data_IF_713326728840
#
_entry.id   IF_713326728840
#
_cell.length_a   1.000
_cell.length_b   1.000
_cell.length_c   1.000
_cell.angle_alpha   90.00
_cell.angle_beta   90.00
_cell.angle_gamma   90.00
#
_symmetry.space_group_name_H-M   'P 1'
#
loop_
_entity.id
_entity.type
_entity.pdbx_description
1 polymer ?
#
# COMPACT_ATOMS: atom_id res chain seq x y z
N UNK A 1 1.37 12.83 -12.44
CA UNK A 1 2.99 12.03 -12.46
C UNK A 1 2.79 11.93 -10.90
N UNK A 2 3.41 10.05 -11.36
CA UNK A 2 2.87 9.52 -10.09
C UNK A 2 4.34 9.68 -8.91
N UNK A 3 4.33 9.88 -7.44
CA UNK A 3 5.37 10.17 -6.76
C UNK A 3 5.87 8.71 -6.02
N UNK A 4 7.19 8.08 -5.89
CA UNK A 4 7.10 7.00 -5.12
C UNK A 4 7.91 7.54 -4.06
N UNK A 5 8.09 6.75 -3.23
CA UNK A 5 8.98 6.19 -1.85
C UNK A 5 9.27 5.56 -1.56
N UNK A 6 10.71 5.22 -0.83
CA UNK A 6 11.58 4.07 -0.81
C UNK A 6 10.85 3.61 0.38
N UNK A 7 11.31 1.99 0.55
CA UNK A 7 11.13 1.45 2.01
C UNK A 7 11.77 1.93 2.74
N UNK A 8 13.13 2.71 3.08
CA UNK A 8 13.50 3.54 3.89
C UNK A 8 12.94 4.52 4.56
N UNK A 9 12.53 5.33 3.23
CA UNK A 9 11.14 6.42 3.77
C UNK A 9 9.82 5.99 4.61
N UNK A 10 9.65 4.66 4.21
CA UNK A 10 8.36 4.39 4.86
C UNK A 10 8.65 3.29 6.26
N UNK A 11 9.99 3.26 6.79
CA UNK A 11 10.54 2.68 7.94
C UNK A 11 10.36 4.19 8.64
N UNK A 12 10.69 5.68 8.15
CA UNK A 12 10.86 6.81 8.42
C UNK A 12 9.25 7.14 8.92
N UNK A 13 8.35 7.00 7.98
CA UNK A 13 6.64 7.21 8.55
C UNK A 13 6.59 6.47 9.45
N UNK A 14 6.70 5.08 9.44
CA UNK A 14 6.48 4.21 10.84
C UNK A 14 6.84 4.29 12.37
N UNK A 15 8.01 6.10 11.93
CA UNK A 15 8.58 6.27 13.49
C UNK A 15 8.12 7.63 13.41
N UNK A 16 7.08 7.83 12.65
CA UNK A 16 6.28 9.48 12.59
C UNK A 16 5.38 9.63 13.35
N UNK A 17 4.45 10.98 13.67
CA UNK A 17 3.31 11.63 13.81
C UNK A 17 2.61 11.32 12.34
N UNK A 18 2.92 10.82 11.36
CA UNK A 18 2.30 11.22 10.31
C UNK A 18 1.25 9.84 10.35
N UNK A 19 -0.02 10.54 9.82
CA UNK A 19 -1.64 9.42 9.39
C UNK A 19 -1.08 9.22 7.95
N UNK A 20 -0.41 8.05 7.76
CA UNK A 20 -0.81 7.44 6.59
C UNK A 20 -1.37 6.03 6.83
N UNK A 21 -1.87 5.43 5.29
CA UNK A 21 -2.29 4.72 4.98
C UNK A 21 -1.72 3.33 3.98
N UNK A 22 -1.36 2.17 4.28
CA UNK A 22 -0.94 1.37 3.35
C UNK A 22 -1.70 0.50 2.54
N UNK A 23 -2.07 1.05 0.95
CA UNK A 23 -2.89 0.08 0.43
C UNK A 23 -1.82 -1.07 -0.36
N UNK A 24 -2.12 -2.61 -0.27
CA UNK A 24 -1.71 -3.65 -0.48
C UNK A 24 -2.49 -3.62 -2.00
N UNK A 25 -2.17 -4.14 -2.95
CA UNK A 25 -3.20 -4.12 -3.88
C UNK A 25 -2.50 -5.94 -4.61
N UNK A 26 -1.92 -6.42 -4.07
CA UNK A 26 -1.55 -7.75 -4.31
C UNK A 26 -3.06 -8.71 -4.47
N UNK A 27 -3.08 -9.91 -5.45
CA UNK A 27 -4.11 -10.65 -5.58
C UNK A 27 -3.69 -11.85 -4.77
N UNK A 28 -3.52 -12.73 -5.45
CA UNK A 28 -3.13 -13.96 -4.91
C UNK A 28 -1.96 -14.84 -4.77
N UNK A 29 -0.80 -13.49 -4.80
CA UNK A 29 0.16 -13.31 -3.81
C UNK A 29 0.26 -12.58 -2.85
N UNK A 30 -0.52 -12.31 -1.59
CA UNK A 30 -0.74 -11.59 -0.90
C UNK A 30 0.08 -12.85 0.07
N UNK A 31 -0.17 -14.52 -0.06
CA UNK A 31 -0.34 -14.98 1.19
C UNK A 31 1.16 -15.37 1.84
N UNK A 32 2.08 -14.82 1.43
CA UNK A 32 3.28 -14.79 2.29
C UNK A 32 3.58 -13.83 3.34
N UNK A 33 2.74 -13.06 3.91
CA UNK A 33 2.42 -11.94 4.49
C UNK A 33 2.29 -10.50 4.12
N UNK A 34 2.46 -9.83 4.88
CA UNK A 34 2.05 -7.95 4.53
C UNK A 34 3.08 -7.20 5.59
N UNK A 35 2.60 -5.86 4.72
CA UNK A 35 3.42 -4.54 5.65
C UNK A 35 2.19 -4.55 6.67
N UNK A 36 2.60 -4.25 7.79
CA UNK A 36 1.93 -4.14 8.76
C UNK A 36 0.96 -3.17 9.00
N UNK A 37 -0.58 -3.44 9.35
CA UNK A 37 -1.16 -2.31 9.04
C UNK A 37 -1.67 -1.87 7.76
N UNK A 38 -1.62 -2.82 6.63
CA UNK A 38 -1.56 -2.14 5.22
C UNK A 38 -3.25 -3.15 5.17
N UNK A 39 -3.92 -2.32 4.20
CA UNK A 39 -4.91 -2.74 3.82
C UNK A 39 -4.96 -3.56 2.52
N UNK A 40 -5.87 -4.40 2.59
CA UNK A 40 -5.22 -5.60 1.64
C UNK A 40 -6.51 -5.06 0.58
N UNK A 41 -6.37 -4.70 -0.75
CA UNK A 41 -7.32 -4.66 -1.50
C UNK A 41 -7.08 -5.18 -2.90
N UNK A 42 -7.18 -6.50 -3.55
CA UNK A 42 -7.04 -6.72 -4.62
C UNK A 42 -7.11 -6.45 -6.23
N UNK A 43 -6.13 -6.00 -6.66
CA UNK A 43 -6.21 -4.82 -7.96
C UNK A 43 -7.51 -5.68 -9.02
N UNK A 44 -7.60 -6.97 -8.83
CA UNK A 44 -8.85 -7.54 -9.65
C UNK A 44 -10.16 -6.56 -9.34
N UNK A 45 -9.85 -6.30 -8.02
CA UNK A 45 -11.13 -5.70 -7.09
C UNK A 45 -11.10 -4.18 -7.18
N UNK A 46 -10.26 -3.38 -7.27
CA UNK A 46 -10.15 -2.01 -7.30
C UNK A 46 -10.23 -1.68 -8.44
N UNK A 47 -11.93 -1.36 -8.70
CA UNK A 47 -12.40 -0.71 -9.43
C UNK A 47 -12.78 1.06 -8.89
N UNK A 48 -13.75 1.84 -9.63
CA UNK A 48 -14.09 2.68 -9.26
C UNK A 48 -14.76 3.18 -7.79
N UNK A 49 -15.85 2.07 -8.11
CA UNK A 49 -16.56 2.52 -6.48
C UNK A 49 -15.58 2.06 -5.25
N UNK A 50 -14.86 1.13 -5.33
CA UNK A 50 -14.15 0.97 -4.54
C UNK A 50 -12.97 1.64 -3.76
N UNK A 51 -12.16 2.59 -4.98
CA UNK A 51 -11.34 3.98 -4.83
C UNK A 51 -11.98 4.94 -3.81
N UNK A 52 -13.30 4.94 -4.73
CA UNK A 52 -14.46 6.17 -4.11
C UNK A 52 -14.39 5.51 -2.65
N UNK A 53 -14.66 4.81 -2.38
CA UNK A 53 -15.39 4.42 -0.72
C UNK A 53 -14.19 4.16 -0.02
N UNK A 54 -12.73 3.83 -0.45
CA UNK A 54 -11.54 3.97 0.30
C UNK A 54 -10.93 5.85 0.32
N UNK A 55 -11.63 6.26 -0.28
CA UNK A 55 -11.00 7.85 -0.28
C UNK A 55 -11.89 8.54 0.70
N UNK A 56 -13.60 8.25 0.36
CA UNK A 56 -14.08 8.85 1.55
C UNK A 56 -13.77 8.23 2.97
N UNK A 57 -13.58 7.04 3.18
CA UNK A 57 -13.54 5.94 4.50
C UNK A 57 -11.56 7.13 4.89
N UNK A 58 -10.61 7.16 4.23
CA UNK A 58 -9.31 7.50 4.27
C UNK A 58 -9.49 9.24 5.00
N UNK A 59 -10.59 9.99 4.18
CA UNK A 59 -11.26 11.05 4.69
C UNK A 59 -11.54 11.11 6.12
N UNK A 60 -12.36 10.60 6.74
CA UNK A 60 -13.21 10.07 7.50
C UNK A 60 -12.13 9.72 8.73
N UNK A 61 -11.09 8.96 8.52
CA UNK A 61 -10.04 8.71 9.68
C UNK A 61 -8.52 9.76 9.56
N UNK A 62 -8.80 10.52 8.93
CA UNK A 62 -7.97 11.71 9.02
C UNK A 62 -6.64 11.35 8.39
N UNK A 63 -6.07 10.77 7.41
CA UNK A 63 -5.38 10.25 6.49
C UNK A 63 -4.89 11.06 5.81
N UNK A 64 -3.81 11.44 5.56
CA UNK A 64 -2.68 12.73 4.95
C UNK A 64 -2.44 11.78 3.54
N UNK A 65 -1.31 10.89 3.70
CA UNK A 65 -0.80 10.09 3.08
C UNK A 65 -1.63 8.96 2.54
N UNK A 66 -0.87 8.36 1.87
CA UNK A 66 -1.75 6.90 0.75
C UNK A 66 -0.52 5.93 -0.07
N UNK A 67 -0.21 5.05 0.11
CA UNK A 67 0.83 4.63 -0.28
C UNK A 67 0.33 3.19 -0.92
N UNK A 68 0.13 3.29 -1.84
CA UNK A 68 0.17 2.00 -2.80
C UNK A 68 1.09 0.54 -3.00
N UNK A 69 0.99 -0.13 -3.18
CA UNK A 69 1.85 -1.30 -3.60
C UNK A 69 1.56 -2.56 -3.74
N UNK A 70 2.13 -2.89 -4.49
CA UNK A 70 2.06 -4.69 -4.87
C UNK A 70 3.32 -5.35 -4.72
N UNK A 71 3.50 -6.66 -5.65
CA UNK A 71 4.77 -7.45 -5.45
C UNK A 71 5.83 -6.87 -5.87
N UNK A 72 6.01 -5.78 -7.00
CA UNK A 72 7.18 -5.58 -7.23
C UNK A 72 7.14 -3.74 -7.69
N UNK A 73 5.76 -3.26 -7.77
CA UNK A 73 4.91 -1.87 -7.85
C UNK A 73 5.44 -1.38 -9.13
N UNK A 74 5.20 -2.52 -9.98
CA UNK A 74 5.52 -1.59 -11.71
C UNK A 74 4.50 -2.06 -12.14
N UNK A 75 3.33 -2.10 -11.92
CA UNK A 75 2.17 -2.80 -12.62
C UNK A 75 0.54 -1.81 -11.96
N UNK A 76 0.46 -3.33 -10.91
CA UNK A 76 -0.81 -3.06 -10.28
C UNK A 76 -0.79 -2.06 -9.01
N UNK A 77 -0.03 -1.68 -8.18
CA UNK A 77 0.33 -0.33 -7.24
C UNK A 77 0.85 0.83 -7.76
N UNK A 78 0.80 0.88 -9.42
CA UNK A 78 0.52 2.36 -10.08
C UNK A 78 -0.49 2.19 -10.37
N UNK A 79 -0.90 1.46 -10.87
CA UNK A 79 -2.26 1.32 -11.60
C UNK A 79 -3.87 1.76 -10.31
N UNK A 80 -3.15 1.32 -9.22
CA UNK A 80 -4.59 1.93 -8.11
C UNK A 80 -3.77 2.70 -7.84
N UNK A 81 -3.07 3.53 -7.63
CA UNK A 81 -2.74 4.73 -6.90
C UNK A 81 -3.43 5.39 -8.52
N UNK A 82 -3.24 5.41 -9.51
CA UNK A 82 -3.92 6.21 -10.74
C UNK A 82 -5.51 6.45 -10.60
N UNK A 83 -5.99 4.94 -10.23
CA UNK A 83 -7.18 5.04 -10.35
C UNK A 83 -7.78 6.01 -8.81
N UNK A 84 -7.56 5.55 -7.59
CA UNK A 84 -7.20 6.28 -6.65
C UNK A 84 -7.39 7.86 -6.57
N UNK A 85 -6.26 8.53 -7.46
CA UNK A 85 -5.69 9.83 -7.81
C UNK A 85 -6.97 10.92 -8.66
N UNK A 86 -7.70 9.90 -9.74
CA UNK A 86 -8.14 9.95 -10.83
C UNK A 86 -9.87 10.12 -9.53
N UNK A 87 -10.18 9.72 -8.94
CA UNK A 87 -11.36 9.77 -8.00
C UNK A 87 -11.48 10.98 -7.23
N UNK A 88 -9.88 11.21 -6.18
CA UNK A 88 -9.77 12.56 -6.06
C UNK A 88 -9.92 13.00 -6.11
N UNK A 89 -9.45 13.91 -7.67
CA UNK A 89 -9.11 15.00 -8.38
C UNK A 89 -10.89 15.43 -8.43
N UNK A 90 -11.17 14.71 -8.87
CA UNK A 90 -12.58 14.84 -9.26
C UNK A 90 -13.51 14.47 -8.93
N UNK A 91 -13.67 13.95 -8.22
CA UNK A 91 -15.29 13.75 -7.01
C UNK A 91 -14.61 14.62 -5.64
N UNK A 92 -13.30 14.92 -5.27
CA UNK A 92 -13.08 14.95 -3.57
C UNK A 92 -12.01 16.16 -3.66
N UNK A 93 -12.84 17.19 -4.54
CA UNK A 93 -11.99 18.91 -5.16
C UNK A 93 -10.89 19.19 -3.79
N UNK A 94 -11.36 18.76 -2.12
CA UNK A 94 -11.00 19.66 -0.90
C UNK A 94 -10.01 18.59 -0.33
N UNK A 95 -9.98 17.57 -0.92
CA UNK A 95 -9.42 16.57 -0.57
C UNK A 95 -7.60 16.74 -1.10
N UNK A 96 -6.76 16.20 0.07
CA UNK A 96 -5.30 16.79 -0.59
C UNK A 96 -4.38 15.25 -0.17
N UNK A 97 -4.82 14.44 -0.45
CA UNK A 97 -3.89 13.17 -0.33
C UNK A 97 -2.74 12.67 -1.28
N UNK A 98 -1.63 12.90 -0.15
CA UNK A 98 0.04 12.46 -0.70
C UNK A 98 -0.33 10.79 -1.27
N UNK A 99 -0.30 10.96 -2.86
CA UNK A 99 -0.84 9.42 -2.97
C UNK A 99 0.75 8.94 -3.68
N UNK A 100 1.49 8.09 -3.19
CA UNK A 100 2.46 7.58 -3.40
C UNK A 100 2.44 6.12 -3.77
N UNK A 101 3.84 5.73 -4.79
CA UNK A 101 3.26 4.35 -4.47
C UNK A 101 5.24 3.54 -4.08
N UNK A 102 4.66 2.52 -3.22
CA UNK A 102 6.01 1.79 -2.79
C UNK A 102 7.19 1.26 -3.93
N UNK A 103 7.76 2.27 -3.72
CA UNK A 103 9.32 1.46 -4.70
C UNK A 103 9.71 0.36 -4.50
N UNK A 104 10.05 -0.83 -5.54
CA UNK A 104 10.03 -2.11 -5.30
C UNK A 104 8.81 -3.15 -4.65
N UNK A 105 8.30 -2.69 -4.24
CA UNK A 105 6.80 -3.02 -3.43
C UNK A 105 7.58 -4.41 -2.29
N UNK A 106 6.13 -4.89 -1.98
CA UNK A 106 6.47 -6.22 -1.35
C UNK A 106 7.82 -6.88 -1.29
N UNK A 107 8.26 -7.51 -2.58
CA UNK A 107 9.21 -7.79 -2.31
C UNK A 107 10.19 -7.54 -2.05
N UNK A 108 11.06 -6.00 -2.23
CA UNK A 108 12.12 -5.33 -1.77
C UNK A 108 11.62 -5.33 -0.39
N UNK A 109 10.67 -4.74 -0.02
CA UNK A 109 10.60 -3.94 1.24
C UNK A 109 10.45 -5.63 2.40
N UNK A 110 10.10 -6.49 1.85
CA UNK A 110 10.09 -8.06 3.10
C UNK A 110 11.46 -8.51 3.11
N UNK A 111 12.23 -8.46 1.79
CA UNK A 111 13.77 -8.70 1.76
C UNK A 111 15.06 -7.83 3.00
N UNK A 112 14.36 -6.52 2.89
CA UNK A 112 15.29 -5.37 3.55
C UNK A 112 14.73 -5.65 5.00
N UNK A 113 13.54 -5.98 5.35
CA UNK A 113 12.81 -5.82 6.57
C UNK A 113 12.44 -7.29 7.15
N UNK A 114 12.94 -8.07 6.48
CA UNK A 114 12.85 -9.86 7.13
C UNK A 114 13.06 -10.50 8.55
N UNK A 115 12.13 -10.28 9.23
CA UNK A 115 12.43 -10.22 10.67
C UNK A 115 11.80 -9.18 11.68
N UNK A 116 11.49 -8.12 10.79
CA UNK A 116 11.14 -6.94 11.79
C UNK A 116 9.45 -7.09 12.12
N UNK A 117 9.26 -8.20 13.04
CA UNK A 117 7.90 -7.50 13.11
C UNK A 117 6.98 -6.51 13.47
N UNK A 118 7.71 -5.23 13.79
CA UNK A 118 7.31 -4.19 14.10
C UNK A 118 6.59 -3.27 12.59
N UNK A 119 7.62 -4.19 11.33
CA UNK A 119 7.25 -3.77 9.96
C UNK A 119 6.38 -4.70 9.26
N UNK A 120 6.40 -5.91 9.62
CA UNK A 120 5.94 -7.02 9.06
C UNK A 120 5.07 -7.77 9.27
N UNK A 121 3.87 -8.21 9.03
CA UNK A 121 3.08 -9.10 9.38
C UNK A 121 2.80 -10.43 8.66
N UNK A 122 2.99 -11.49 9.24
CA UNK A 122 3.08 -13.01 8.71
C UNK A 122 2.13 -13.48 8.59
N UNK A 123 1.21 -13.92 8.25
CA UNK A 123 0.52 -15.29 7.99
C UNK A 123 1.41 -16.52 8.08
N UNK A 124 0.38 -17.37 9.42
CA UNK A 124 1.06 -18.19 10.01
C UNK A 124 0.48 -19.19 8.92
N UNK A 125 1.75 -19.23 7.65
CA UNK A 125 1.02 -20.70 7.18
C UNK A 125 2.70 -21.86 7.62
N UNK A 126 2.52 -22.72 8.10
CA UNK A 126 3.66 -23.56 8.27
C UNK A 126 4.10 -24.17 6.97
N UNK A 127 4.69 -23.66 6.51
CA UNK A 127 5.60 -24.11 5.40
C UNK A 127 6.70 -22.76 4.84
N UNK A 128 7.87 -23.03 5.65
CA UNK A 128 9.56 -22.60 5.63
C UNK A 128 10.35 -22.43 4.15
N UNK A 129 9.57 -23.46 3.62
CA UNK A 129 10.66 -24.46 2.28
C UNK A 129 10.33 -24.07 0.99
N UNK A 130 9.60 -22.83 0.72
CA UNK A 130 9.22 -22.02 -0.97
C UNK A 130 10.39 -21.10 -1.09
N UNK A 131 11.30 -20.87 -1.64
CA UNK A 131 12.19 -19.90 -2.38
C UNK A 131 14.02 -20.61 -1.72
N UNK A 132 14.59 -21.12 -2.13
CA UNK A 132 16.04 -21.62 -2.35
C UNK A 132 15.65 -21.28 -3.77
#
# INVERSE_FOLDING_TARGET
MLTYLTGDELVQLFNSDEKFAIIDVRDDDWVQGNIKGSMHIPSAQFDHTRAKKLAEELEKRNISTVIFHCHFSQQRGPSGAKKFSNVVEWEMPNSKFDVRVLQGGWGDFFRKNKGNDALIERHDDHDEDYYY
#
